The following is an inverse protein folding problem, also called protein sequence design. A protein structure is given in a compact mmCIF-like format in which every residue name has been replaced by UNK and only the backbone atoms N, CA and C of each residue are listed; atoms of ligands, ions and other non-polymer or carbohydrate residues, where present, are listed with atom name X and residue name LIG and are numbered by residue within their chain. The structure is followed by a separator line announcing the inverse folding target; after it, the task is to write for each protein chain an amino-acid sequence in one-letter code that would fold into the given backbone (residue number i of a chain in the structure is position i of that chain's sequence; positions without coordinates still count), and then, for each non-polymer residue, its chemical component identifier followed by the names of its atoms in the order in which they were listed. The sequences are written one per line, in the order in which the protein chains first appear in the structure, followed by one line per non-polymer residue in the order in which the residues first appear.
data_IF_682794241191
#
_entry.id   IF_682794241191
#
_cell.length_a   1.000
_cell.length_b   1.000
_cell.length_c   1.000
_cell.angle_alpha   90.00
_cell.angle_beta   90.00
_cell.angle_gamma   90.00
#
_symmetry.space_group_name_H-M   'P 1'
#
loop_
_entity.id
_entity.type
_entity.pdbx_description
1 polymer ?
#
# COMPACT_ATOMS: atom_id res chain seq x y z
N UNK A 1 3.01 -4.39 3.56
CA UNK A 1 3.68 -4.67 2.75
C UNK A 1 5.24 -4.15 3.05
N UNK A 2 5.62 -5.65 3.83
CA UNK A 2 6.65 -5.45 4.38
C UNK A 2 7.87 -6.19 3.45
N UNK A 3 8.49 -5.94 3.01
CA UNK A 3 10.43 -6.29 2.77
C UNK A 3 9.73 -7.95 2.49
N UNK A 4 9.97 -8.61 1.79
CA UNK A 4 10.35 -10.03 1.11
C UNK A 4 8.25 -10.50 1.08
N UNK A 5 7.55 -9.68 1.47
CA UNK A 5 6.11 -10.22 1.70
C UNK A 5 5.24 -10.22 -0.08
N UNK A 6 6.19 -9.91 -1.08
CA UNK A 6 5.41 -9.77 -2.13
C UNK A 6 5.60 -10.71 -3.29
N UNK A 7 4.35 -11.23 -3.65
CA UNK A 7 5.12 -12.00 -5.06
C UNK A 7 5.64 -11.65 -6.49
N UNK A 8 6.96 -11.03 -6.71
CA UNK A 8 6.25 -10.22 -7.87
C UNK A 8 6.27 -10.61 -9.24
N UNK A 9 5.71 -11.89 -9.28
CA UNK A 9 4.77 -12.19 -10.54
C UNK A 9 3.19 -11.94 -10.36
N UNK A 10 2.65 -11.33 -9.40
CA UNK A 10 1.54 -11.29 -8.88
C UNK A 10 1.63 -9.73 -9.12
N UNK A 11 2.11 -9.07 -8.71
CA UNK A 11 2.57 -7.94 -8.30
C UNK A 11 3.03 -7.15 -9.21
N UNK A 12 3.72 -7.23 -10.19
CA UNK A 12 4.58 -6.53 -11.56
C UNK A 12 3.64 -6.22 -12.17
N UNK A 13 3.54 -4.85 -12.66
CA UNK A 13 2.04 -4.38 -13.61
C UNK A 13 0.92 -3.59 -12.50
N UNK A 14 0.18 -4.20 -11.12
CA UNK A 14 -0.60 -3.48 -10.34
C UNK A 14 -0.43 -2.53 -9.69
N UNK A 15 -1.74 -1.96 -8.76
CA UNK A 15 -1.90 -0.99 -8.02
C UNK A 15 -2.05 -1.78 -6.78
N UNK A 16 -1.07 -2.11 -5.64
CA UNK A 16 -0.95 -2.82 -4.52
C UNK A 16 -1.54 -1.87 -3.73
N UNK A 17 -2.83 -2.75 -2.85
CA UNK A 17 -3.42 -2.37 -1.59
C UNK A 17 -2.64 -3.10 -0.06
N UNK A 18 -1.93 -1.83 0.64
CA UNK A 18 -1.12 -2.09 1.87
C UNK A 18 -1.60 -2.11 3.08
N UNK A 19 -1.79 -2.63 3.82
CA UNK A 19 -2.14 -2.45 5.03
C UNK A 19 -0.87 -1.65 5.91
N UNK A 20 -1.07 -0.27 6.41
CA UNK A 20 -0.21 -0.41 7.20
C UNK A 20 -0.40 -1.11 8.95
N UNK A 21 0.94 -1.39 10.01
CA UNK A 21 -0.02 -2.07 11.34
C UNK A 21 0.81 -0.85 12.39
N UNK A 22 1.13 -1.60 13.58
CA UNK A 22 0.63 -0.72 14.70
C UNK A 22 1.94 0.82 14.76
N UNK A 23 3.18 0.10 14.31
CA UNK A 23 4.01 1.17 14.23
C UNK A 23 3.41 2.39 13.21
N UNK A 24 4.72 3.43 13.26
CA UNK A 24 4.90 4.61 12.52
C UNK A 24 4.47 4.68 11.04
N UNK A 25 3.39 5.09 10.53
CA UNK A 25 2.75 4.59 9.54
C UNK A 25 3.71 5.59 8.61
N UNK A 26 4.43 6.62 8.16
CA UNK A 26 5.61 7.18 7.56
C UNK A 26 6.51 6.25 6.87
N UNK A 27 6.90 5.74 8.44
CA UNK A 27 8.07 4.73 8.25
C UNK A 27 7.70 3.35 7.82
N UNK A 28 6.31 3.10 7.70
CA UNK A 28 5.93 1.91 6.64
C UNK A 28 5.32 2.58 5.31
N UNK A 29 5.28 3.65 5.23
CA UNK A 29 5.20 3.69 4.12
C UNK A 29 6.28 3.83 3.13
N UNK A 30 7.61 4.28 3.43
CA UNK A 30 8.57 4.20 2.81
C UNK A 30 9.10 3.05 2.36
N UNK A 31 9.03 2.31 3.43
CA UNK A 31 9.13 0.68 3.39
C UNK A 31 8.13 -0.65 2.02
N UNK A 32 6.93 -0.13 2.23
CA UNK A 32 6.02 -0.36 1.98
C UNK A 32 6.28 0.22 -0.30
N UNK A 33 6.17 1.38 -0.45
CA UNK A 33 7.18 2.29 -1.46
C UNK A 33 8.40 1.42 -1.95
N UNK A 34 9.09 1.22 -1.34
CA UNK A 34 10.31 0.66 -1.68
C UNK A 34 10.28 -0.83 -2.18
N UNK A 35 9.32 -1.55 -1.56
CA UNK A 35 9.13 -3.26 -1.21
C UNK A 35 8.44 -3.35 -2.60
N UNK A 36 7.14 -2.52 -3.06
CA UNK A 36 6.00 -2.74 -3.92
C UNK A 36 7.11 -2.24 -5.00
N UNK A 37 7.62 -1.26 -5.75
CA UNK A 37 8.61 -1.02 -6.40
C UNK A 37 9.66 -1.69 -7.00
N UNK A 38 10.32 -2.34 -5.80
CA UNK A 38 10.86 -3.67 -6.03
C UNK A 38 10.16 -4.88 -6.89
N UNK A 39 9.05 -5.06 -6.29
CA UNK A 39 8.29 -5.96 -6.96
C UNK A 39 7.75 -5.88 -8.65
N UNK A 40 7.92 -4.78 -9.03
CA UNK A 40 7.15 -4.34 -9.85
C UNK A 40 5.51 -3.43 -9.87
N UNK A 41 4.98 -3.38 -8.94
CA UNK A 41 4.07 -2.94 -8.90
C UNK A 41 4.34 -1.06 -8.99
N UNK A 42 3.01 -0.24 -9.91
CA UNK A 42 3.24 0.99 -10.24
C UNK A 42 2.12 2.13 -9.05
N UNK A 43 1.83 1.25 -8.26
CA UNK A 43 0.94 2.51 -7.32
C UNK A 43 0.67 1.57 -6.19
N UNK A 44 0.25 2.39 -5.27
CA UNK A 44 0.53 2.01 -3.85
C UNK A 44 -1.78 2.81 -3.09
N UNK A 45 -2.36 1.80 -2.45
CA UNK A 45 -3.44 2.38 -2.23
C UNK A 45 -2.69 1.52 -0.23
N UNK A 46 -2.56 3.36 0.43
CA UNK A 46 -2.21 2.64 1.75
C UNK A 46 -3.21 2.77 2.74
N UNK A 47 -3.53 1.67 3.26
CA UNK A 47 -4.57 1.80 4.43
C UNK A 47 -4.13 2.09 5.64
N UNK A 48 -4.14 2.93 6.41
CA UNK A 48 -3.64 3.65 7.78
C UNK A 48 -4.49 4.13 8.65
N UNK A 49 -4.55 3.69 9.80
CA UNK A 49 -5.53 4.66 10.71
C UNK A 49 -4.89 6.01 11.12
N UNK A 50 -6.24 6.76 10.94
CA UNK A 50 -5.75 8.68 10.26
C UNK A 50 -4.47 8.99 11.43
N UNK A 51 -3.94 9.50 10.85
CA UNK A 51 -2.45 10.11 10.80
C UNK A 51 -2.71 11.64 10.41
N UNK A 52 -2.57 12.64 11.11
CA UNK A 52 -2.12 13.79 10.27
C UNK A 52 -0.76 14.71 9.37
N UNK A 53 -0.47 12.82 8.88
CA UNK A 53 1.30 12.95 8.79
C UNK A 53 0.74 12.74 7.15
N UNK A 54 1.78 13.87 6.07
CA UNK A 54 1.45 13.35 4.69
C UNK A 54 3.02 14.36 4.95
N UNK A 55 3.93 13.85 4.59
CA UNK A 55 5.23 14.05 3.57
C UNK A 55 5.98 12.96 3.28
N UNK A 56 5.32 12.29 2.16
CA UNK A 56 6.21 11.38 1.41
C UNK A 56 6.03 11.30 0.02
N UNK A 57 7.54 11.64 -0.48
CA UNK A 57 7.98 12.21 -1.59
C UNK A 57 7.56 10.79 -2.50
N UNK A 58 6.68 10.92 -3.35
CA UNK A 58 6.17 9.23 -3.73
C UNK A 58 7.01 9.03 -4.61
N UNK A 59 7.54 7.80 -4.65
CA UNK A 59 8.36 7.01 -5.87
C UNK A 59 7.30 6.46 -6.89
N UNK A 60 6.29 6.20 -6.28
CA UNK A 60 4.92 5.93 -7.26
C UNK A 60 3.65 6.32 -6.74
N UNK A 61 2.87 6.36 -7.72
CA UNK A 61 1.43 7.10 -7.62
C UNK A 61 1.22 6.08 -5.78
N UNK A 62 0.24 7.80 -5.46
CA UNK A 62 -0.05 7.05 -3.95
C UNK A 62 -1.34 7.62 -3.90
N UNK A 63 -2.28 6.95 -2.35
CA UNK A 63 -3.59 7.71 -2.19
C UNK A 63 -3.29 6.60 -0.71
N UNK A 64 -3.69 7.64 0.19
CA UNK A 64 -4.13 7.51 1.56
C UNK A 64 -5.56 6.95 1.64
N UNK A 65 -5.84 6.26 2.35
CA UNK A 65 -7.37 5.50 2.74
C UNK A 65 -7.49 5.22 4.22
N UNK A 66 -8.61 5.25 4.88
CA UNK A 66 -8.74 5.06 6.14
C UNK A 66 -9.21 3.43 6.24
N UNK A 67 -9.01 2.43 7.32
CA UNK A 67 -9.27 0.98 6.84
C UNK A 67 -10.53 0.69 6.66
N UNK A 68 -11.62 1.83 7.55
CA UNK A 68 -12.70 1.62 6.86
C UNK A 68 -12.78 1.43 5.19
N UNK A 69 -12.32 2.13 4.64
CA UNK A 69 -12.33 2.58 2.81
C UNK A 69 -11.52 1.33 2.56
N UNK A 70 -10.80 1.26 3.25
CA UNK A 70 -9.45 -0.21 2.75
C UNK A 70 -10.25 -1.57 2.31
N UNK A 71 -11.11 -1.88 3.57
CA UNK A 71 -12.16 -2.55 3.32
C UNK A 71 -12.88 -2.67 2.94
N UNK A 72 -13.38 -1.82 2.37
CA UNK A 72 -14.43 -2.03 1.07
C UNK A 72 -13.55 -2.10 -0.29
N UNK A 73 -12.68 -1.35 -0.17
CA UNK A 73 -11.63 -1.45 -1.47
C UNK A 73 -11.09 -3.09 -1.54
N UNK A 74 -10.66 -3.47 -0.43
CA UNK A 74 -10.29 -4.91 -0.29
C UNK A 74 -11.67 -5.81 -1.08
N UNK A 75 -13.08 -5.38 -0.20
CA UNK A 75 -14.17 -6.43 -0.67
C UNK A 75 -13.95 -6.13 -2.05
N UNK A 76 -14.42 -5.02 -2.85
CA UNK A 76 -14.59 -5.22 -3.93
C UNK A 76 -13.61 -5.69 -5.06
N UNK A 77 -12.01 -5.58 -4.49
CA UNK A 77 -11.20 -6.63 -5.34
C UNK A 77 -11.52 -8.03 -5.35
N UNK A 78 -11.58 -8.25 -3.91
CA UNK A 78 -12.16 -10.14 -3.76
C UNK A 78 -13.18 -10.40 -4.37
N UNK A 79 -13.72 -9.82 -5.06
CA UNK A 79 -15.65 -10.06 -5.78
C UNK A 79 -15.31 -9.63 -7.02
N UNK A 80 -14.10 -9.47 -7.60
CA UNK A 80 -13.75 -8.66 -8.76
C UNK A 80 -12.47 -9.38 -9.88
N UNK A 81 -11.95 -9.71 -9.00
CA UNK A 81 -10.60 -10.35 -9.10
C UNK A 81 -10.00 -11.75 -9.56
#
# INVERSE_FOLDING_TARGET
CDEGSLNSTQVAGKVVLCFAGEKDPSAQYDTAASTVLAAGGVGIIFAMHTTNVFDASPQLPYVQVDYEISTEILAYIQATG
#
